data_IF_973366365754
#
_entry.id   IF_973366365754
#
_cell.length_a   1.000
_cell.length_b   1.000
_cell.length_c   1.000
_cell.angle_alpha   90.00
_cell.angle_beta   90.00
_cell.angle_gamma   90.00
#
_symmetry.space_group_name_H-M   'P 1'
#
loop_
_entity.id
_entity.type
_entity.pdbx_description
1 polymer ?
#
# COMPACT_ATOMS: atom_id res chain seq x y z
N UNK A 1 -2.11 -25.51 -14.90
CA UNK A 1 -3.05 -24.78 -14.17
C UNK A 1 -1.97 -23.11 -14.71
N UNK A 2 -2.73 -22.18 -14.96
CA UNK A 2 -1.82 -20.76 -15.49
C UNK A 2 -1.97 -20.07 -13.79
N UNK A 3 -0.77 -19.64 -13.50
CA UNK A 3 -0.84 -18.94 -12.34
C UNK A 3 -0.80 -17.30 -12.74
N UNK A 4 -1.90 -16.61 -12.24
CA UNK A 4 -1.35 -15.15 -12.55
C UNK A 4 -1.17 -14.29 -11.60
N UNK A 5 -0.10 -13.51 -11.75
CA UNK A 5 0.44 -12.72 -10.74
C UNK A 5 -0.35 -11.06 -9.89
N UNK A 6 -1.07 -10.98 -8.86
CA UNK A 6 -2.37 -10.61 -8.50
C UNK A 6 -1.31 -9.40 -8.00
N UNK A 7 -0.13 -9.32 -7.24
CA UNK A 7 0.28 -8.53 -5.99
C UNK A 7 1.99 -8.88 -6.69
N UNK A 8 2.24 -7.47 -7.39
CA UNK A 8 3.47 -7.40 -8.24
C UNK A 8 4.36 -7.03 -6.96
N UNK A 9 5.89 -7.60 -7.26
CA UNK A 9 6.77 -7.31 -6.19
C UNK A 9 7.46 -5.85 -5.32
N UNK A 10 7.01 -5.11 -5.89
CA UNK A 10 7.23 -3.40 -5.32
C UNK A 10 5.99 -3.02 -4.46
N UNK A 11 4.54 -3.90 -5.03
CA UNK A 11 3.18 -3.53 -3.94
C UNK A 11 3.55 -4.73 -2.78
N UNK A 12 4.12 -5.53 -2.96
CA UNK A 12 4.46 -6.50 -1.69
C UNK A 12 5.49 -5.68 -0.69
N UNK A 13 6.57 -5.41 -1.29
CA UNK A 13 7.64 -4.44 -0.96
C UNK A 13 7.28 -3.13 0.32
N UNK A 14 6.43 -2.47 -0.61
CA UNK A 14 5.63 -1.20 0.05
C UNK A 14 4.60 -1.86 1.63
N UNK A 15 4.25 -2.95 1.05
CA UNK A 15 2.83 -3.40 1.98
C UNK A 15 3.83 -3.46 3.67
N UNK A 16 4.62 -4.89 2.83
CA UNK A 16 5.61 -5.06 4.62
C UNK A 16 6.27 -4.06 4.96
N UNK A 17 7.26 -2.91 4.16
CA UNK A 17 7.69 -2.17 4.64
C UNK A 17 6.84 -1.18 5.66
N UNK A 18 5.52 -0.83 5.05
CA UNK A 18 4.62 -0.33 5.72
C UNK A 18 4.19 -1.10 6.92
N UNK A 19 3.68 -1.67 6.81
CA UNK A 19 3.81 -2.83 8.17
C UNK A 19 5.02 -2.87 9.30
N UNK A 20 6.03 -2.75 8.75
CA UNK A 20 7.05 -2.69 9.59
C UNK A 20 7.03 -1.48 10.71
N UNK A 21 7.38 -0.35 9.51
CA UNK A 21 7.75 1.48 10.05
C UNK A 21 6.21 1.76 10.76
N UNK A 22 5.23 1.44 10.44
CA UNK A 22 3.81 1.34 11.44
C UNK A 22 4.16 0.74 12.96
N UNK A 23 4.26 -0.46 13.05
CA UNK A 23 4.29 -1.15 13.84
C UNK A 23 5.61 -1.09 15.03
N UNK A 24 7.01 -0.30 14.49
CA UNK A 24 7.76 0.72 15.04
C UNK A 24 7.42 1.68 15.42
N UNK A 25 6.76 2.54 14.60
CA UNK A 25 6.35 3.46 14.96
C UNK A 25 5.50 3.86 16.21
N UNK A 26 4.93 3.00 16.49
CA UNK A 26 3.91 2.76 17.67
C UNK A 26 4.58 2.44 18.81
N UNK A 27 5.16 1.06 19.05
CA UNK A 27 6.53 0.96 19.77
C UNK A 27 7.16 1.71 20.49
N UNK A 28 7.46 3.33 19.63
CA UNK A 28 9.08 4.47 19.84
C UNK A 28 7.92 5.09 20.14
N UNK A 29 7.00 5.21 20.49
CA UNK A 29 6.21 7.24 20.38
C UNK A 29 6.45 7.21 21.93
N UNK A 30 6.88 6.75 22.96
CA UNK A 30 6.99 7.34 24.31
C UNK A 30 8.51 7.15 24.71
N UNK A 31 9.02 6.18 24.54
CA UNK A 31 10.94 6.75 24.59
C UNK A 31 11.58 7.08 23.70
N UNK A 32 11.72 6.61 22.48
CA UNK A 32 12.20 6.64 21.36
C UNK A 32 11.85 7.65 20.33
N UNK A 33 11.20 9.01 20.99
CA UNK A 33 10.85 10.06 19.95
C UNK A 33 11.50 9.96 18.66
N UNK A 34 12.47 10.35 18.67
CA UNK A 34 13.39 10.47 17.23
C UNK A 34 13.09 9.08 16.77
N UNK A 35 13.24 8.18 16.87
CA UNK A 35 12.80 7.51 16.00
C UNK A 35 11.24 7.21 15.72
N UNK A 36 9.91 7.65 16.63
CA UNK A 36 8.85 7.69 16.25
C UNK A 36 8.81 8.75 14.74
N UNK A 37 9.52 9.77 14.99
CA UNK A 37 9.33 10.80 14.12
C UNK A 37 10.42 10.48 12.95
N UNK A 38 11.59 9.59 12.85
CA UNK A 38 11.96 9.17 11.66
C UNK A 38 11.49 8.27 10.86
N UNK A 39 10.76 7.13 12.03
CA UNK A 39 9.82 5.95 11.08
C UNK A 39 8.93 7.09 10.66
N UNK A 40 8.14 7.76 11.32
CA UNK A 40 6.69 8.39 10.33
C UNK A 40 7.22 9.07 9.01
N UNK A 41 8.61 9.33 8.86
CA UNK A 41 8.85 10.28 7.72
C UNK A 41 8.62 9.16 6.69
N UNK A 42 9.43 7.93 7.17
CA UNK A 42 9.70 6.88 5.99
C UNK A 42 7.75 6.22 5.19
N UNK A 43 7.13 6.45 6.74
CA UNK A 43 6.18 6.21 6.40
C UNK A 43 5.61 6.78 5.05
N UNK A 44 5.68 8.26 5.69
CA UNK A 44 4.91 9.33 4.52
C UNK A 44 5.87 9.15 3.21
N UNK A 45 6.77 8.50 2.76
CA UNK A 45 7.50 8.31 1.51
C UNK A 45 7.26 7.01 0.90
N UNK A 46 6.61 6.07 2.00
CA UNK A 46 6.11 4.67 1.56
C UNK A 46 4.43 5.25 0.92
N UNK A 47 3.60 5.86 1.76
CA UNK A 47 2.43 5.93 1.17
C UNK A 47 2.24 7.04 0.17
N UNK A 48 3.49 8.41 -0.19
CA UNK A 48 3.69 8.70 -1.91
C UNK A 48 4.06 7.81 -2.92
N UNK A 49 5.17 7.09 -2.65
CA UNK A 49 5.07 6.18 -3.68
C UNK A 49 4.42 5.24 -3.86
N UNK A 50 3.13 4.94 -2.66
CA UNK A 50 1.91 3.75 -2.70
C UNK A 50 1.08 4.30 -3.84
N UNK A 51 0.68 6.18 -3.77
CA UNK A 51 0.19 6.78 -4.51
C UNK A 51 0.48 7.09 -5.92
N UNK A 52 1.65 7.48 -6.17
CA UNK A 52 2.10 7.14 -7.62
C UNK A 52 2.24 6.16 -8.22
N UNK A 53 2.06 5.08 -7.09
CA UNK A 53 2.38 3.29 -7.87
C UNK A 53 1.07 3.14 -8.61
N UNK A 54 0.15 3.37 -7.68
CA UNK A 54 -1.87 3.37 -8.41
C UNK A 54 -1.96 4.24 -9.39
N UNK A 55 -1.21 5.14 -9.58
CA UNK A 55 -1.60 5.69 -10.98
C UNK A 55 -0.82 5.04 -12.18
N UNK A 56 0.46 4.75 -11.72
CA UNK A 56 1.60 4.11 -13.44
C UNK A 56 2.02 2.54 -12.89
N UNK A 57 1.39 2.09 -11.85
CA UNK A 57 1.93 0.51 -11.37
C UNK A 57 1.50 -0.52 -12.07
N UNK A 58 1.58 -1.87 -12.04
CA UNK A 58 0.75 -3.17 -12.72
C UNK A 58 -0.48 -2.61 -12.94
N UNK A 59 -1.14 -3.63 -13.66
CA UNK A 59 -2.34 -3.27 -13.76
C UNK A 59 -3.08 -3.50 -12.15
N UNK A 60 -2.72 -4.71 -11.59
CA UNK A 60 -3.84 -4.72 -10.39
C UNK A 60 -3.21 -3.95 -8.96
N UNK A 61 -2.33 -3.08 -9.30
CA UNK A 61 -1.75 -1.85 -8.40
C UNK A 61 -2.83 -0.74 -8.64
N UNK A 62 -3.51 -0.43 -9.38
CA UNK A 62 -4.16 0.83 -10.14
C UNK A 62 -4.41 0.94 -9.18
N UNK A 63 -5.39 2.49 -8.91
CA UNK A 63 -6.60 2.72 -8.40
C UNK A 63 -7.46 2.69 -9.20
N UNK A 64 -7.77 2.13 -10.43
CA UNK A 64 -9.13 2.07 -11.60
C UNK A 64 -9.55 1.19 -11.81
N UNK A 65 -8.71 0.18 -11.18
CA UNK A 65 -9.06 -1.36 -10.97
C UNK A 65 -10.10 -1.28 -9.64
N UNK A 66 -9.90 -0.77 -8.73
CA UNK A 66 -10.92 0.14 -7.52
C UNK A 66 -12.30 0.12 -8.00
N UNK A 67 -13.12 0.53 -8.89
CA UNK A 67 -13.33 1.87 -8.46
C UNK A 67 -14.39 1.19 -9.88
N UNK A 68 -15.45 0.05 -9.79
CA UNK A 68 -15.92 -0.44 -10.51
C UNK A 68 -17.93 0.40 -10.73
N UNK A 69 -18.66 1.24 -11.39
CA UNK A 69 -19.96 1.32 -11.43
C UNK A 69 -20.74 0.26 -10.77
N UNK A 70 -21.92 0.84 -9.91
CA UNK A 70 -22.91 -0.22 -9.53
C UNK A 70 -23.56 -1.42 -10.42
N UNK A 71 -23.47 -0.47 -11.84
CA UNK A 71 -24.49 -1.73 -12.93
C UNK A 71 -23.12 -2.75 -13.53
N UNK A 72 -21.81 -2.79 -13.12
CA UNK A 72 -21.06 -3.65 -13.42
C UNK A 72 -21.18 -4.44 -11.97
N UNK A 73 -21.29 -4.45 -10.96
CA UNK A 73 -21.43 -5.06 -9.47
C UNK A 73 -22.72 -5.38 -9.44
N UNK A 74 -24.00 -4.99 -9.83
CA UNK A 74 -25.07 -5.40 -9.92
C UNK A 74 -26.05 -5.99 -10.44
N UNK A 75 -25.24 -5.88 -11.87
CA UNK A 75 -25.40 -6.65 -13.01
C UNK A 75 -26.14 -8.23 -12.51
N UNK A 76 -26.32 -8.88 -11.41
CA UNK A 76 -26.91 -10.31 -11.14
C UNK A 76 -28.35 -10.55 -12.06
N UNK A 77 -27.95 -10.87 -12.94
CA UNK A 77 -28.73 -11.37 -13.88
C UNK A 77 -28.46 -11.46 -15.58
#
# INVERSE_FOLDING_TARGET
>A
MKTVTVWDLPTRIFHWSLVFFFSFSYLSGDELEDFHAYSGYVIIGLLIFRVVWGFIGSPYARFSRFIYPPSTTLNLY
#
